data_IF_978383909305
#
_entry.id   IF_978383909305
#
_cell.length_a   1.000
_cell.length_b   1.000
_cell.length_c   1.000
_cell.angle_alpha   90.00
_cell.angle_beta   90.00
_cell.angle_gamma   90.00
#
_symmetry.space_group_name_H-M   'P 1'
#
loop_
_entity.id
_entity.type
_entity.pdbx_description
1 polymer ?
#
# COMPACT_ATOMS: atom_id res chain seq x y z
N UNK A 1 -3.95 -0.36 32.23
CA UNK A 1 -3.28 -0.93 30.88
C UNK A 1 -3.89 0.47 29.86
N UNK A 2 -2.74 0.63 28.90
CA UNK A 2 -3.05 1.29 27.59
C UNK A 2 -4.33 0.34 26.76
N UNK A 3 -5.01 1.79 26.44
CA UNK A 3 -6.42 0.54 25.21
C UNK A 3 -5.94 1.44 23.90
N UNK A 4 -5.61 0.50 23.00
CA UNK A 4 -5.09 1.53 21.81
C UNK A 4 -6.16 1.72 20.98
N UNK A 5 -6.32 2.83 20.17
CA UNK A 5 -7.61 2.48 19.65
C UNK A 5 -7.66 2.36 17.77
N UNK A 6 -6.10 2.07 17.83
CA UNK A 6 -5.19 2.13 16.23
C UNK A 6 -4.20 1.46 16.48
N UNK A 7 -4.07 0.41 16.01
CA UNK A 7 -2.72 -0.14 15.57
C UNK A 7 -1.88 0.44 14.08
N UNK A 8 -1.01 0.12 13.87
CA UNK A 8 -0.02 0.43 12.70
C UNK A 8 1.00 -0.73 12.97
N UNK A 9 1.10 -1.24 11.87
CA UNK A 9 2.03 -2.83 11.31
C UNK A 9 1.54 -3.29 9.96
N UNK A 10 2.78 -4.08 9.68
CA UNK A 10 2.55 -5.08 8.52
C UNK A 10 1.27 -5.79 8.53
N UNK A 11 0.71 -5.77 7.45
CA UNK A 11 -1.21 -6.68 7.67
C UNK A 11 -0.81 -7.84 7.80
N UNK A 12 -0.34 -8.78 7.56
CA UNK A 12 -0.08 -9.86 7.92
C UNK A 12 0.05 -9.77 8.90
N UNK A 13 0.96 -9.28 9.56
CA UNK A 13 0.88 -9.65 11.21
C UNK A 13 -0.16 -9.56 12.04
N UNK A 14 -0.87 -8.91 11.50
CA UNK A 14 -2.62 -8.67 12.22
C UNK A 14 -3.43 -10.16 11.86
N UNK A 15 -2.90 -11.01 10.70
CA UNK A 15 -3.83 -12.80 10.88
C UNK A 15 -3.38 -13.34 11.59
N UNK A 16 -2.24 -12.97 12.12
CA UNK A 16 -1.29 -13.99 13.28
C UNK A 16 -1.33 -13.71 14.24
N UNK A 17 -1.86 -12.10 14.78
CA UNK A 17 -2.36 -11.62 15.89
C UNK A 17 -3.45 -12.04 16.37
N UNK A 18 -4.56 -12.39 15.23
CA UNK A 18 -5.78 -12.83 15.43
C UNK A 18 -5.87 -14.84 15.47
N UNK A 19 -5.59 -15.02 15.17
CA UNK A 19 -5.03 -16.37 15.01
C UNK A 19 -4.51 -16.99 16.33
N UNK A 20 -3.73 -16.20 16.68
CA UNK A 20 -2.90 -16.34 18.42
C UNK A 20 -4.20 -15.99 19.22
N UNK A 21 -4.95 -14.89 18.76
CA UNK A 21 -5.95 -14.67 20.35
C UNK A 21 -7.02 -15.58 20.30
N UNK A 22 -7.00 -16.05 18.78
CA UNK A 22 -8.25 -17.20 18.95
C UNK A 22 -7.98 -18.70 19.25
N UNK A 23 -6.50 -18.90 19.40
CA UNK A 23 -6.28 -20.69 19.63
C UNK A 23 -6.46 -20.13 21.33
N UNK A 24 -5.76 -18.81 22.07
CA UNK A 24 -5.20 -18.99 23.64
C UNK A 24 -6.85 -17.51 24.67
N UNK A 25 -8.28 -17.62 23.07
CA UNK A 25 -9.44 -17.63 24.03
C UNK A 25 -9.04 -15.90 23.79
N UNK A 26 -8.51 -15.35 23.77
CA UNK A 26 -8.78 -13.72 23.83
C UNK A 26 -9.52 -12.87 23.17
N UNK A 27 -10.08 -12.41 23.84
CA UNK A 27 -11.50 -11.34 22.78
C UNK A 27 -11.06 -10.36 21.86
N UNK A 28 -10.50 -10.53 21.12
CA UNK A 28 -10.05 -9.34 20.53
C UNK A 28 -11.00 -8.10 19.75
N UNK A 29 -12.15 -8.81 19.14
CA UNK A 29 -13.17 -8.38 18.28
C UNK A 29 -13.67 -7.38 19.31
N UNK A 30 -13.77 -7.21 21.02
CA UNK A 30 -14.69 -6.46 21.32
C UNK A 30 -13.25 -5.44 22.66
N UNK A 31 -12.23 -5.55 22.25
CA UNK A 31 -10.85 -4.92 22.17
C UNK A 31 -11.28 -3.11 22.06
N UNK A 32 -10.15 -2.20 22.37
CA UNK A 32 -10.30 -0.98 22.02
C UNK A 32 -9.95 -0.49 20.54
N UNK A 33 -9.53 -1.19 20.12
CA UNK A 33 -9.06 -1.27 19.03
C UNK A 33 -10.35 -1.02 17.38
N UNK A 34 -10.29 -0.26 17.04
CA UNK A 34 -11.09 0.16 15.77
C UNK A 34 -10.58 0.56 14.57
N UNK A 35 -9.57 0.61 14.40
CA UNK A 35 -8.60 0.89 13.03
C UNK A 35 -7.04 0.30 12.91
N UNK A 36 -6.71 -0.27 12.11
CA UNK A 36 -5.41 -0.94 11.32
C UNK A 36 -4.92 0.05 10.13
N UNK A 37 -3.88 1.07 10.48
CA UNK A 37 -3.17 1.46 9.58
C UNK A 37 -1.53 0.29 8.79
N UNK A 38 -2.10 -0.33 8.09
CA UNK A 38 -1.23 -0.84 6.96
C UNK A 38 -0.11 0.00 6.58
N UNK A 39 1.17 -1.15 6.77
CA UNK A 39 2.74 -0.72 6.44
C UNK A 39 3.51 -1.44 5.97
N UNK A 40 3.79 -1.53 4.70
CA UNK A 40 4.60 -2.24 4.05
C UNK A 40 4.61 -3.82 2.98
N UNK A 41 2.94 -3.93 3.46
CA UNK A 41 2.48 -4.91 2.55
C UNK A 41 0.94 -3.81 1.86
N UNK A 42 0.48 -4.40 0.88
CA UNK A 42 -0.70 -3.55 0.62
C UNK A 42 -2.03 -4.07 0.90
N UNK A 43 -2.74 -3.26 1.15
CA UNK A 43 -4.33 -3.62 1.60
C UNK A 43 -5.29 -3.98 0.92
N UNK A 44 -5.04 -3.13 -0.60
CA UNK A 44 -5.73 -2.88 -1.82
C UNK A 44 -5.33 -3.54 -3.03
N UNK A 45 -5.82 -3.79 -4.21
CA UNK A 45 -5.70 -3.88 -5.47
C UNK A 45 -5.96 -2.40 -6.09
N UNK A 46 -5.42 -2.88 -7.33
CA UNK A 46 -5.87 -1.61 -8.30
C UNK A 46 -7.00 -0.86 -8.81
N UNK A 47 -8.01 -1.44 -8.15
CA UNK A 47 -9.24 -1.16 -8.25
C UNK A 47 -9.95 -0.67 -6.93
N UNK A 48 -9.15 -0.18 -6.02
CA UNK A 48 -9.16 0.00 -4.86
C UNK A 48 -9.96 -0.47 -3.74
N UNK A 49 -10.38 -1.72 -3.96
CA UNK A 49 -11.38 -2.83 -3.13
C UNK A 49 -10.22 -3.18 -2.09
N UNK A 50 -10.26 -4.04 -1.17
CA UNK A 50 -9.37 -4.75 -0.05
C UNK A 50 -9.00 -6.02 -1.32
N UNK A 51 -7.29 -5.97 -1.20
CA UNK A 51 -7.27 -7.30 -1.75
C UNK A 51 -7.65 -8.49 -0.90
N UNK A 52 -7.28 -10.08 -1.41
CA UNK A 52 -7.43 -11.02 -0.15
C UNK A 52 -7.15 -10.97 1.52
N UNK A 53 -5.59 -10.20 1.43
CA UNK A 53 -5.27 -10.23 2.48
C UNK A 53 -6.34 -9.17 3.51
N UNK A 54 -6.96 -8.08 2.94
CA UNK A 54 -7.39 -6.99 3.64
C UNK A 54 -9.03 -7.63 3.56
N UNK A 55 -9.26 -8.20 2.73
CA UNK A 55 -10.54 -8.97 3.23
C UNK A 55 -10.55 -9.63 4.09
N UNK A 56 -9.60 -10.92 4.18
CA UNK A 56 -9.45 -11.84 5.31
C UNK A 56 -9.45 -11.24 6.45
N UNK A 57 -8.68 -10.05 6.53
CA UNK A 57 -8.58 -9.26 8.15
C UNK A 57 -10.23 -8.96 8.01
N UNK A 58 -10.55 -7.83 7.29
CA UNK A 58 -11.86 -7.75 7.20
C UNK A 58 -12.43 -8.39 7.65
N UNK A 59 -13.02 -9.60 7.42
CA UNK A 59 -13.70 -10.93 7.71
C UNK A 59 -13.92 -11.05 9.25
N UNK A 60 -12.69 -11.56 9.98
CA UNK A 60 -12.31 -11.69 10.63
C UNK A 60 -12.33 -10.90 12.10
N UNK A 61 -12.10 -9.29 11.89
CA UNK A 61 -11.87 -8.42 12.31
C UNK A 61 -12.98 -7.08 11.66
N UNK A 62 -13.95 -7.03 12.37
CA UNK A 62 -14.84 -5.69 11.44
C UNK A 62 -14.02 -4.58 11.92
N UNK A 63 -13.15 -4.07 11.70
CA UNK A 63 -12.53 -2.66 12.47
C UNK A 63 -12.26 -1.81 10.47
N UNK A 64 -11.72 -1.12 10.64
CA UNK A 64 -11.13 -0.10 9.75
C UNK A 64 -9.88 -0.26 9.55
N UNK A 65 -9.46 -0.28 7.97
CA UNK A 65 -8.31 -0.93 7.32
C UNK A 65 -8.11 0.62 6.27
N UNK A 66 -7.26 1.08 7.05
CA UNK A 66 -6.18 2.10 6.23
C UNK A 66 -4.84 2.14 5.55
N UNK A 67 -4.75 1.73 4.17
CA UNK A 67 -3.54 1.59 3.22
C UNK A 67 -2.38 2.48 3.47
N UNK A 68 -1.08 2.79 3.64
CA UNK A 68 -0.19 3.89 3.66
C UNK A 68 1.22 3.13 2.91
N UNK A 69 1.46 3.93 2.12
CA UNK A 69 2.69 3.75 0.94
C UNK A 69 3.80 4.16 1.81
N UNK A 70 4.62 4.01 2.57
CA UNK A 70 6.20 5.37 2.58
C UNK A 70 7.39 3.88 2.26
N UNK A 71 8.50 4.69 2.03
CA UNK A 71 9.96 4.25 2.42
C UNK A 71 10.71 4.69 3.32
N UNK A 72 11.80 4.54 3.90
CA UNK A 72 12.58 5.32 4.94
C UNK A 72 13.37 6.55 4.38
N UNK A 73 13.59 6.43 2.14
CA UNK A 73 14.20 7.36 1.60
C UNK A 73 13.03 8.45 1.95
N UNK A 74 12.06 8.21 1.63
CA UNK A 74 10.97 9.58 1.30
C UNK A 74 10.69 10.74 3.05
N UNK A 75 10.79 9.65 3.85
CA UNK A 75 10.98 9.98 4.83
C UNK A 75 9.42 11.05 5.27
N UNK A 76 8.60 10.46 4.39
CA UNK A 76 7.70 10.58 4.60
C UNK A 76 6.02 9.54 4.11
N UNK A 77 4.74 9.55 4.47
CA UNK A 77 3.94 8.60 3.75
C UNK A 77 3.23 9.09 2.73
N UNK A 78 2.31 8.39 2.14
CA UNK A 78 1.08 8.23 1.43
C UNK A 78 -0.08 7.72 2.01
N UNK A 79 -1.13 8.18 3.10
CA UNK A 79 -2.11 7.47 3.73
C UNK A 79 -3.29 7.75 3.23
N UNK A 80 -3.73 6.71 2.96
CA UNK A 80 -5.01 6.61 2.45
C UNK A 80 -5.93 7.15 3.42
N UNK A 81 -7.36 7.59 2.55
CA UNK A 81 -8.49 8.28 3.76
C UNK A 81 -9.59 7.47 4.27
N UNK A 82 -10.74 7.83 4.64
CA UNK A 82 -11.80 6.94 4.87
C UNK A 82 -12.53 6.53 3.86
N UNK A 83 -12.15 7.40 2.27
CA UNK A 83 -12.98 6.44 1.64
C UNK A 83 -11.64 4.74 0.52
N UNK A 84 -10.75 5.11 0.75
CA UNK A 84 -9.88 3.82 0.75
C UNK A 84 -9.54 4.11 -1.10
N UNK A 85 -9.66 5.49 -1.53
CA UNK A 85 -9.09 6.04 -3.29
C UNK A 85 -7.52 5.90 -3.54
N UNK A 86 -6.95 5.09 -2.65
CA UNK A 86 -5.83 5.60 -3.05
C UNK A 86 -4.81 6.45 -1.54
N UNK A 87 -3.61 6.82 -1.33
CA UNK A 87 -2.56 7.37 -0.97
C UNK A 87 -2.38 8.65 -1.06
N UNK A 88 -2.99 9.95 0.12
CA UNK A 88 -2.93 11.23 -0.32
C UNK A 88 -1.03 11.96 -0.44
N UNK A 89 -1.30 12.67 -1.54
CA UNK A 89 0.11 13.70 -1.25
C UNK A 89 0.14 14.43 -0.19
N UNK A 90 1.36 14.59 0.10
CA UNK A 90 2.01 15.48 1.23
C UNK A 90 2.73 16.86 0.31
N UNK A 91 2.28 17.72 -0.33
CA UNK A 91 2.94 18.88 -1.44
C UNK A 91 4.21 19.55 -0.25
N UNK A 92 3.92 20.19 0.72
CA UNK A 92 4.41 20.47 1.97
C UNK A 92 6.03 19.71 2.25
N UNK A 93 6.19 18.09 2.00
CA UNK A 93 7.21 17.49 2.56
C UNK A 93 8.02 16.75 1.36
N UNK A 94 6.97 16.60 0.11
CA UNK A 94 7.60 15.77 -1.15
C UNK A 94 7.40 16.09 -2.80
N UNK A 95 8.02 16.08 -3.68
CA UNK A 95 7.57 16.10 -4.79
C UNK A 95 7.71 14.60 -5.46
N UNK A 96 6.34 14.53 -5.91
CA UNK A 96 6.51 13.41 -6.52
C UNK A 96 6.12 13.07 -8.20
N UNK A 97 6.85 12.58 -9.24
CA UNK A 97 6.82 12.48 -9.93
C UNK A 97 6.46 11.14 -10.49
N UNK A 98 5.19 11.06 -11.79
CA UNK A 98 5.47 9.48 -12.01
C UNK A 98 5.88 9.55 -13.57
N UNK A 99 7.22 8.77 -13.63
CA UNK A 99 7.82 8.68 -15.15
C UNK A 99 7.97 6.98 -15.90
N UNK A 100 7.66 7.16 -16.85
CA UNK A 100 7.53 6.21 -18.39
C UNK A 100 8.81 5.75 -18.63
N UNK A 101 9.21 5.03 -19.43
CA UNK A 101 9.99 4.15 -20.07
C UNK A 101 11.13 4.73 -20.53
N UNK A 102 10.18 5.99 -20.96
CA UNK A 102 10.74 6.98 -21.56
C UNK A 102 11.40 8.09 -21.05
N UNK A 103 11.26 8.29 -20.01
CA UNK A 103 11.90 9.21 -18.77
C UNK A 103 10.76 10.15 -18.90
N UNK A 104 9.75 10.31 -19.32
CA UNK A 104 9.10 11.57 -18.90
C UNK A 104 8.06 11.22 -18.06
N UNK A 105 7.26 11.72 -17.78
CA UNK A 105 6.10 12.12 -17.09
C UNK A 105 4.93 11.46 -17.86
N UNK A 106 4.14 10.27 -17.01
CA UNK A 106 2.75 9.86 -17.71
C UNK A 106 1.59 10.35 -16.90
N UNK A 107 0.71 10.25 -17.96
CA UNK A 107 -0.66 11.00 -17.95
C UNK A 107 -1.47 10.40 -17.05
N UNK A 108 -2.37 11.55 -16.26
CA UNK A 108 -3.05 11.19 -15.11
C UNK A 108 -3.55 9.06 -15.14
N UNK A 109 -3.32 9.00 -14.46
CA UNK A 109 -4.03 6.95 -14.24
C UNK A 109 -2.90 6.32 -15.30
N UNK A 110 -2.06 6.59 -15.62
CA UNK A 110 -0.92 5.62 -16.53
C UNK A 110 0.26 4.80 -14.83
N UNK A 111 0.19 4.28 -15.24
CA UNK A 111 1.52 3.69 -14.42
C UNK A 111 2.96 4.01 -15.05
N UNK A 112 3.80 4.38 -13.51
CA UNK A 112 5.19 4.78 -14.07
C UNK A 112 5.95 4.32 -12.89
N UNK A 113 6.98 4.86 -12.90
CA UNK A 113 8.02 4.81 -12.00
C UNK A 113 7.85 5.95 -11.02
N UNK A 114 7.42 5.57 -9.52
CA UNK A 114 7.48 6.91 -8.27
C UNK A 114 9.05 7.40 -8.48
N UNK A 115 8.86 8.73 -8.71
CA UNK A 115 10.50 9.36 -8.68
C UNK A 115 10.22 10.79 -8.16
N UNK A 116 11.04 10.90 -6.64
CA UNK A 116 10.47 11.79 -5.62
C UNK A 116 11.77 12.79 -5.07
N UNK A 117 11.78 13.68 -4.83
CA UNK A 117 12.27 15.00 -4.51
C UNK A 117 12.15 15.19 -3.06
N UNK A 118 12.56 14.78 -2.24
CA UNK A 118 12.59 15.27 -0.51
C UNK A 118 12.64 17.00 -0.52
N UNK A 119 12.01 17.09 0.62
CA UNK A 119 11.39 18.88 0.61
C UNK A 119 11.76 18.66 2.48
N UNK A 120 13.11 20.14 2.86
CA UNK A 120 13.05 20.35 3.96
C UNK A 120 14.02 19.46 4.48
N UNK A 121 14.65 18.09 3.89
CA UNK A 121 15.83 17.55 4.75
C UNK A 121 17.07 17.69 3.84
N UNK A 122 17.87 17.80 5.51
CA UNK A 122 19.39 18.65 5.16
C UNK A 122 20.01 17.50 5.19
N UNK A 123 20.18 16.39 6.19
CA UNK A 123 21.20 15.12 6.58
C UNK A 123 21.52 14.30 4.67
N UNK A 124 20.26 14.36 4.41
CA UNK A 124 20.41 13.26 2.37
C UNK A 124 19.28 13.96 1.94
N UNK A 125 19.38 14.83 1.25
CA UNK A 125 18.10 15.75 0.79
C UNK A 125 18.41 14.37 -0.42
N UNK A 126 17.31 14.07 -0.85
CA UNK A 126 17.28 13.13 -2.32
C UNK A 126 16.31 14.34 -3.53
N UNK A 127 17.00 14.48 -4.98
CA UNK A 127 16.28 15.04 -5.68
C UNK A 127 16.37 14.17 -7.39
N UNK A 128 14.97 13.66 -7.72
CA UNK A 128 14.57 13.11 -8.31
C UNK A 128 15.02 11.65 -8.56
N UNK A 129 14.83 11.31 -6.97
CA UNK A 129 15.40 9.76 -6.93
C UNK A 129 14.40 8.79 -7.29
N UNK A 130 14.79 7.74 -8.07
CA UNK A 130 14.06 6.88 -8.47
C UNK A 130 13.75 5.44 -7.40
N UNK A 131 12.73 5.53 -7.17
CA UNK A 131 12.00 4.51 -5.84
C UNK A 131 12.13 2.77 -6.75
N UNK A 132 12.30 2.97 -7.77
CA UNK A 132 11.66 1.66 -8.03
C UNK A 132 10.35 0.81 -8.27
N UNK A 133 9.40 1.83 -7.45
CA UNK A 133 8.17 1.49 -7.05
C UNK A 133 7.24 1.66 -8.74
N UNK A 134 6.20 1.27 -8.47
CA UNK A 134 5.63 1.40 -9.66
C UNK A 134 3.95 1.59 -9.10
N UNK A 135 3.65 3.40 -9.99
CA UNK A 135 1.72 3.41 -9.56
C UNK A 135 1.54 4.51 -10.15
N UNK A 136 0.04 4.63 -10.18
CA UNK A 136 -0.62 5.96 -11.26
C UNK A 136 -0.85 6.97 -10.16
N UNK A 137 -0.91 8.03 -10.65
CA UNK A 137 -1.55 9.38 -10.19
C UNK A 137 -2.46 9.62 -10.85
N UNK A 138 -3.85 10.05 -9.33
CA UNK A 138 -5.14 10.13 -9.26
C UNK A 138 -5.24 12.11 -9.11
N UNK A 139 -5.83 12.57 -10.35
CA UNK A 139 -5.57 13.74 -9.75
C UNK A 139 -7.17 14.56 -9.20
N UNK A 140 -8.59 14.05 -9.31
CA UNK A 140 -9.53 13.92 -9.14
C UNK A 140 -9.93 14.02 -7.69
N UNK A 141 -10.27 15.33 -7.35
CA UNK A 141 -10.72 15.51 -5.48
C UNK A 141 -11.55 14.42 -4.96
N UNK A 142 -10.76 14.04 -3.69
CA UNK A 142 -11.01 13.20 -3.17
C UNK A 142 -12.61 13.84 -2.15
N UNK A 143 -13.36 12.68 -1.90
CA UNK A 143 -14.68 13.23 -0.87
C UNK A 143 -14.42 13.25 0.36
N UNK A 144 -13.26 13.30 0.61
CA UNK A 144 -13.10 13.59 1.98
C UNK A 144 -12.38 15.15 2.06
N UNK A 145 -12.80 15.67 0.81
CA UNK A 145 -12.24 17.21 1.13
C UNK A 145 -10.74 17.44 0.24
N UNK A 146 -10.04 16.57 0.21
CA UNK A 146 -8.33 16.97 0.01
C UNK A 146 -8.62 17.42 -1.31
N UNK A 147 -7.74 18.21 -1.49
CA UNK A 147 -7.27 18.77 -3.38
C UNK A 147 -6.01 18.26 -3.68
N UNK A 148 -4.90 17.24 -2.84
CA UNK A 148 -3.74 16.74 -3.52
C UNK A 148 -4.28 15.45 -4.19
N UNK A 149 -3.09 15.52 -5.25
CA UNK A 149 -3.39 14.05 -6.06
C UNK A 149 -3.18 12.86 -4.95
N UNK A 150 -3.72 11.67 -5.11
CA UNK A 150 -3.33 10.41 -4.95
C UNK A 150 -2.56 9.25 -5.58
N UNK A 151 -1.73 9.09 -4.68
CA UNK A 151 -1.29 7.54 -5.24
C UNK A 151 -1.98 6.42 -5.44
N UNK A 152 -2.04 5.36 -6.34
CA UNK A 152 -2.43 4.09 -6.48
C UNK A 152 -2.46 3.20 -5.47
N UNK A 153 -2.50 2.42 -5.54
CA UNK A 153 -1.75 0.94 -4.85
C UNK A 153 -1.03 0.61 -5.27
N UNK A 154 0.30 -0.03 -5.00
CA UNK A 154 1.86 -0.42 -6.03
C UNK A 154 1.54 -1.15 -7.07
N UNK A 155 1.68 -1.38 -7.99
CA UNK A 155 1.53 -2.18 -9.02
C UNK A 155 2.48 -3.60 -8.75
N UNK A 156 3.66 -2.71 -8.00
CA UNK A 156 4.80 -3.57 -7.71
C UNK A 156 6.08 -3.03 -8.20
N UNK A 157 7.42 -3.64 -7.82
CA UNK A 157 8.71 -3.21 -8.67
C UNK A 157 9.13 -3.64 -9.85
N UNK A 158 9.53 -2.56 -10.41
CA UNK A 158 10.08 -2.20 -11.60
C UNK A 158 11.56 -3.24 -12.04
N UNK A 159 11.80 -3.65 -11.41
CA UNK A 159 13.33 -4.75 -11.51
C UNK A 159 12.41 -6.05 -11.15
N UNK A 160 11.21 -6.40 -10.47
CA UNK A 160 10.81 -7.41 -10.41
C UNK A 160 9.43 -8.00 -11.66
N UNK A 161 9.64 -6.75 -12.61
CA UNK A 161 8.40 -7.21 -13.80
C UNK A 161 8.82 -8.33 -14.34
N UNK A 162 8.01 -8.73 -14.86
CA UNK A 162 8.01 -10.09 -16.04
C UNK A 162 7.36 -9.86 -17.49
N UNK A 163 8.23 -10.09 -17.94
CA UNK A 163 7.94 -9.54 -19.18
C UNK A 163 7.89 -11.02 -19.97
N UNK A 164 6.67 -11.38 -20.57
CA UNK A 164 5.98 -12.57 -21.20
C UNK A 164 5.35 -12.11 -22.00
N UNK A 165 5.97 -12.92 -23.38
CA UNK A 165 5.01 -12.85 -24.74
C UNK A 165 4.48 -11.33 -24.83
N UNK A 166 4.83 -10.54 -24.19
CA UNK A 166 4.20 -9.16 -24.72
C UNK A 166 3.17 -8.63 -23.43
N UNK A 167 2.96 -9.23 -22.55
CA UNK A 167 2.24 -8.87 -21.39
C UNK A 167 3.39 -8.30 -20.19
N UNK A 168 3.40 -7.71 -19.60
CA UNK A 168 3.71 -7.36 -18.41
C UNK A 168 3.15 -7.45 -17.36
N UNK A 169 3.86 -8.52 -16.47
CA UNK A 169 3.47 -9.48 -14.95
C UNK A 169 4.33 -8.40 -13.44
N UNK A 170 3.80 -8.63 -12.73
CA UNK A 170 4.46 -7.70 -11.37
C UNK A 170 4.04 -9.19 -10.50
N UNK A 171 5.14 -9.51 -9.67
CA UNK A 171 5.05 -10.91 -8.78
C UNK A 171 3.61 -10.91 -7.72
N UNK A 172 3.24 -9.41 -7.14
CA UNK A 172 1.65 -9.51 -6.34
C UNK A 172 0.74 -10.05 -7.02
N UNK A 173 0.58 -9.65 -7.93
CA UNK A 173 -0.70 -10.67 -9.30
C UNK A 173 -0.68 -12.13 -9.10
N UNK A 174 0.66 -12.40 -9.10
CA UNK A 174 0.83 -14.28 -9.14
C UNK A 174 0.68 -14.08 -8.22
N UNK A 175 0.92 -13.68 -6.68
CA UNK A 175 0.95 -13.44 -5.28
C UNK A 175 -0.53 -14.64 -5.04
N UNK A 176 -1.39 -12.95 -5.21
CA UNK A 176 -2.99 -12.66 -5.41
C UNK A 176 -3.17 -14.12 -6.04
N UNK A 177 -3.48 -14.76 -7.10
CA UNK A 177 -3.62 -15.61 -7.85
C UNK A 177 -3.44 -16.92 -6.90
N UNK A 178 -1.78 -17.01 -6.33
CA UNK A 178 -1.34 -18.49 -5.76
C UNK A 178 -2.35 -18.51 -4.24
N UNK A 179 -2.25 -17.21 -3.52
CA UNK A 179 -2.94 -17.32 -2.45
C UNK A 179 -4.22 -17.45 -2.38
N UNK A 180 -5.11 -17.52 -3.23
CA UNK A 180 -6.79 -17.96 -3.48
C UNK A 180 -6.87 -19.65 -3.61
N UNK A 181 -5.73 -20.24 -3.81
CA UNK A 181 -6.09 -21.31 -4.02
C UNK A 181 -5.68 -22.42 -2.55
N UNK A 182 -6.71 -22.66 -2.14
CA UNK A 182 -7.06 -23.04 -0.25
C UNK A 182 -6.44 -24.54 0.12
N UNK A 183 -5.30 -24.84 -1.15
CA UNK A 183 -4.45 -25.89 -0.61
C UNK A 183 -2.98 -25.71 -0.60
N UNK A 184 -3.07 -24.75 -1.13
CA UNK A 184 -1.21 -23.89 -0.99
C UNK A 184 -1.21 -23.27 0.27
N UNK A 185 -0.29 -23.34 1.25
CA UNK A 185 -0.07 -23.12 2.65
C UNK A 185 1.56 -22.22 2.59
N UNK A 186 2.44 -22.68 1.57
CA UNK A 186 3.66 -21.95 1.08
C UNK A 186 3.63 -21.89 -0.05
N UNK A 187 4.64 -20.68 -0.73
CA UNK A 187 4.84 -20.96 -2.26
C UNK A 187 6.31 -20.28 -2.80
N UNK A 188 7.35 -19.92 -2.92
CA UNK A 188 8.45 -19.40 -3.49
C UNK A 188 8.43 -19.49 -4.90
N UNK A 189 8.63 -18.10 -5.43
CA UNK A 189 8.49 -17.92 -6.65
C UNK A 189 10.00 -17.31 -7.03
N UNK A 190 10.90 -18.45 -8.00
CA UNK A 190 12.07 -17.54 -8.33
C UNK A 190 11.88 -17.35 -10.04
#
# INVERSE_FOLDING_TARGET
>A
RMKPDTIMCVPSFILRLIQYAEEHNIDYKNSSVKRIIGIGEGLRGQDFKLNLLGSKIKEKWDIDLYATYSSTEMSTTFPECEYGCGGHHHPELIIVEIIGDDDKPVKNGEVGEIVITTLGIEAMPLLRFRTGDMASIHTEPCKCGRNTFRISPLVGRKNNMIKLKGTTLYPPAIFDILDNIDFIENYIVY
#
